data_IF_196147690698
#
_entry.id   IF_196147690698
#
_cell.length_a   1.000
_cell.length_b   1.000
_cell.length_c   1.000
_cell.angle_alpha   90.00
_cell.angle_beta   90.00
_cell.angle_gamma   90.00
#
_symmetry.space_group_name_H-M   'P 1'
#
loop_
_entity.id
_entity.type
_entity.pdbx_description
1 polymer ?
#
# COMPACT_ATOMS: atom_id res chain seq x y z
N UNK A 1 0.37 -4.24 12.96
CA UNK A 1 -0.18 -3.46 12.19
C UNK A 1 -0.39 -2.34 12.38
N UNK A 2 -0.17 -1.08 11.89
CA UNK A 2 -0.27 0.49 12.56
C UNK A 2 -1.69 1.06 11.40
N UNK A 3 -2.09 1.50 12.14
CA UNK A 3 -3.60 2.25 11.84
C UNK A 3 -3.39 3.63 12.19
N UNK A 4 -4.27 4.60 10.88
CA UNK A 4 -4.28 5.77 11.50
C UNK A 4 -5.41 5.99 12.06
N UNK A 5 -5.66 7.13 12.88
CA UNK A 5 -6.61 7.93 13.78
C UNK A 5 -8.05 7.38 13.20
N UNK A 6 -8.13 7.43 11.97
CA UNK A 6 -9.24 6.75 11.27
C UNK A 6 -9.52 5.38 10.96
N UNK A 7 -8.54 4.71 12.12
CA UNK A 7 -9.00 3.28 11.78
C UNK A 7 -8.27 2.39 10.09
N UNK A 8 -8.24 3.05 9.36
CA UNK A 8 -7.59 2.74 8.08
C UNK A 8 -5.91 2.42 8.11
N UNK A 9 -5.30 1.49 7.02
CA UNK A 9 -4.16 0.97 7.70
C UNK A 9 -3.31 2.02 6.65
N UNK A 10 -1.91 2.51 8.07
CA UNK A 10 -0.95 3.19 7.40
C UNK A 10 -0.38 2.65 6.96
N UNK A 11 0.05 3.17 5.49
CA UNK A 11 1.18 2.72 4.73
C UNK A 11 2.48 4.00 4.82
N UNK A 12 3.32 3.79 4.22
CA UNK A 12 4.33 4.82 3.53
C UNK A 12 3.80 5.21 1.96
N UNK A 13 3.45 6.67 1.56
CA UNK A 13 2.43 7.51 0.53
C UNK A 13 3.57 6.86 -0.78
N UNK A 14 4.73 6.57 -0.81
CA UNK A 14 5.30 6.23 -2.13
C UNK A 14 5.37 4.45 -2.39
N UNK A 15 5.47 4.04 -1.27
CA UNK A 15 5.74 2.31 -1.50
C UNK A 15 4.38 1.69 -1.92
N UNK A 16 3.54 2.65 -0.49
CA UNK A 16 2.31 1.51 -0.04
C UNK A 16 2.70 0.15 0.93
N UNK A 17 3.76 0.56 1.20
CA UNK A 17 4.14 -0.48 2.62
C UNK A 17 3.81 -0.36 3.79
N UNK A 18 3.16 -1.08 4.04
CA UNK A 18 2.87 -1.33 5.65
C UNK A 18 3.79 -0.68 6.79
N UNK A 19 3.80 -0.91 8.14
CA UNK A 19 4.63 -0.95 9.07
C UNK A 19 5.18 -2.30 9.04
N UNK A 20 4.60 -3.25 8.07
CA UNK A 20 5.02 -4.67 8.30
C UNK A 20 6.14 -4.64 6.89
N UNK A 21 7.28 -4.98 7.28
CA UNK A 21 8.21 -5.15 6.46
C UNK A 21 7.64 -6.54 5.11
N UNK A 22 7.65 -6.09 3.82
CA UNK A 22 6.50 -6.44 2.82
C UNK A 22 5.62 -7.06 2.60
N UNK A 23 4.62 -6.25 3.45
CA UNK A 23 3.07 -6.14 3.44
C UNK A 23 2.63 -4.82 3.13
N UNK A 24 2.29 -4.76 1.85
CA UNK A 24 1.77 -3.54 1.36
C UNK A 24 0.07 -3.45 1.17
N UNK A 25 -0.53 -2.22 1.58
CA UNK A 25 -1.87 -2.04 1.14
C UNK A 25 -1.86 -0.95 -0.12
N UNK A 26 -3.26 -1.09 0.03
CA UNK A 26 -3.79 0.10 -0.84
C UNK A 26 -5.82 0.02 -1.21
N UNK A 27 -6.41 1.26 -2.02
CA UNK A 27 -7.35 1.40 -1.71
C UNK A 27 -8.27 2.11 -0.41
N UNK A 28 -9.64 1.50 -0.11
CA UNK A 28 -10.40 1.38 0.58
C UNK A 28 -9.85 1.63 2.26
N UNK A 29 -9.07 0.55 2.42
CA UNK A 29 -8.33 -0.01 3.62
C UNK A 29 -7.08 0.90 4.13
N UNK A 30 -6.63 1.67 2.82
CA UNK A 30 -5.93 3.02 3.53
C UNK A 30 -6.15 4.23 3.18
N UNK A 31 -7.27 4.62 2.36
CA UNK A 31 -7.71 5.73 1.99
C UNK A 31 -9.15 6.19 2.93
N UNK A 32 -9.49 5.05 3.78
CA UNK A 32 -11.11 4.83 3.65
C UNK A 32 -11.65 5.51 2.28
N UNK A 33 -13.12 5.15 2.48
CA UNK A 33 -14.38 5.27 0.72
C UNK A 33 -13.96 6.41 0.13
N UNK A 34 -13.49 5.10 -1.05
CA UNK A 34 -12.76 6.45 -2.28
C UNK A 34 -13.53 6.02 -3.90
N UNK A 35 -13.22 6.85 -4.89
CA UNK A 35 -13.45 6.26 -6.42
C UNK A 35 -13.15 5.01 -6.59
N UNK A 36 -13.40 4.20 -7.02
CA UNK A 36 -12.84 3.35 -7.96
C UNK A 36 -11.60 2.95 -8.70
N UNK A 37 -11.41 4.22 -9.33
CA UNK A 37 -10.45 4.74 -10.19
C UNK A 37 -9.42 5.18 -8.68
N UNK A 38 -9.74 5.71 -7.95
CA UNK A 38 -8.58 5.71 -6.62
C UNK A 38 -8.19 4.32 -6.10
N UNK A 39 -8.76 3.69 -6.11
CA UNK A 39 -8.46 2.19 -5.83
C UNK A 39 -7.58 1.04 -6.60
N UNK A 40 -7.97 1.68 -8.05
CA UNK A 40 -7.33 1.05 -8.92
C UNK A 40 -6.04 1.80 -9.32
N UNK A 41 -5.86 3.10 -8.68
CA UNK A 41 -4.25 3.53 -9.29
C UNK A 41 -3.67 3.14 -8.04
N UNK A 42 -4.30 2.92 -6.53
CA UNK A 42 -3.65 2.54 -5.04
C UNK A 42 -2.83 1.16 -5.61
N UNK A 43 -3.36 0.49 -6.46
CA UNK A 43 -3.23 -1.00 -6.34
C UNK A 43 -2.42 -1.04 -7.52
N UNK A 44 -2.22 -0.64 -8.51
CA UNK A 44 -1.26 -0.44 -9.76
C UNK A 44 0.19 -0.01 -8.75
N UNK A 45 0.16 1.02 -8.18
CA UNK A 45 1.26 1.68 -7.34
C UNK A 45 1.81 0.59 -6.46
N UNK A 46 1.24 -0.25 -5.78
CA UNK A 46 1.54 -1.21 -4.46
C UNK A 46 2.26 -2.46 -4.98
N UNK A 47 1.34 -2.89 -6.32
CA UNK A 47 1.69 -3.78 -7.30
C UNK A 47 3.60 -3.62 -8.05
N UNK A 48 3.68 -2.19 -8.58
CA UNK A 48 5.15 -2.17 -8.73
C UNK A 48 6.02 -2.03 -7.34
N UNK A 49 5.47 -1.70 -6.10
CA UNK A 49 6.68 -1.58 -5.36
C UNK A 49 6.81 -2.80 -4.28
N UNK A 50 5.85 -3.59 -4.55
CA UNK A 50 6.03 -5.24 -4.76
C UNK A 50 6.78 -5.74 -5.47
N UNK A 51 6.96 -5.49 -6.78
CA UNK A 51 7.93 -6.10 -7.95
C UNK A 51 9.14 -5.59 -7.38
N UNK A 52 9.42 -3.83 -7.25
CA UNK A 52 10.58 -3.57 -6.54
C UNK A 52 11.10 -4.01 -5.04
N UNK A 53 10.37 -4.64 -4.41
CA UNK A 53 10.55 -5.02 -2.70
C UNK A 53 10.98 -6.95 -3.43
N UNK A 54 10.80 -7.45 -4.43
CA UNK A 54 11.18 -8.84 -4.61
C UNK A 54 12.42 -8.71 -5.31
N UNK A 55 12.56 -8.07 -6.42
CA UNK A 55 13.81 -7.73 -6.64
C UNK A 55 15.39 -7.45 -6.06
N UNK A 56 14.64 -6.40 -5.32
CA UNK A 56 15.29 -6.17 -4.00
C UNK A 56 16.07 -7.24 -3.20
N UNK A 57 15.63 -8.32 -3.03
CA UNK A 57 15.69 -9.65 -2.59
C UNK A 57 16.54 -10.72 -2.97
N UNK A 58 16.54 -10.13 -4.48
CA UNK A 58 17.56 -11.53 -5.34
C UNK A 58 18.69 -10.89 -5.86
N UNK A 59 19.06 -9.90 -5.12
CA UNK A 59 19.93 -8.75 -5.54
C UNK A 59 20.94 -9.28 -4.40
#
# INVERSE_FOLDING_TARGET
IVLNDDGTIWVNPITMETSIRGVFAGGDAVTGPASVIEAICAGKRAANAIENYLKALEA
#
